data_IF_300433972386
#
_entry.id   IF_300433972386
#
_cell.length_a   1.000
_cell.length_b   1.000
_cell.length_c   1.000
_cell.angle_alpha   90.00
_cell.angle_beta   90.00
_cell.angle_gamma   90.00
#
_symmetry.space_group_name_H-M   'P 1'
#
loop_
_entity.id
_entity.type
_entity.pdbx_description
1 polymer ?
#
# COMPACT_ATOMS: atom_id res chain seq x y z
N UNK A 1 30.24 26.35 61.74
CA UNK A 1 31.09 27.66 61.73
C UNK A 1 30.44 28.35 60.73
N UNK A 2 29.83 29.53 61.03
CA UNK A 2 29.76 30.90 60.38
C UNK A 2 29.53 31.36 59.00
N UNK A 3 28.00 31.88 58.54
CA UNK A 3 27.94 33.12 58.84
C UNK A 3 27.85 34.05 57.59
N UNK A 4 26.46 34.16 57.25
CA UNK A 4 25.99 35.78 57.32
C UNK A 4 26.26 36.47 56.18
N UNK A 5 25.23 37.49 55.28
CA UNK A 5 24.48 38.01 55.70
C UNK A 5 23.78 39.30 54.86
N UNK A 6 22.44 39.21 54.78
CA UNK A 6 22.07 40.39 54.22
C UNK A 6 21.93 41.54 52.65
N UNK A 7 21.16 41.26 52.43
CA UNK A 7 19.76 42.60 52.15
C UNK A 7 20.30 43.62 51.72
N UNK A 8 19.36 45.01 51.07
CA UNK A 8 18.80 44.63 49.97
C UNK A 8 18.72 46.26 49.42
N UNK A 9 18.53 46.22 48.12
CA UNK A 9 17.45 47.88 47.69
C UNK A 9 16.73 47.31 46.96
N UNK A 10 15.62 48.10 47.34
CA UNK A 10 14.36 48.23 46.93
C UNK A 10 14.71 50.05 46.69
N UNK A 11 14.45 50.60 45.39
CA UNK A 11 13.64 51.39 45.41
C UNK A 11 13.18 52.03 43.56
N UNK A 12 12.10 52.42 43.48
CA UNK A 12 10.92 53.09 42.77
C UNK A 12 11.68 53.35 41.26
N UNK A 13 10.52 52.68 40.64
CA UNK A 13 10.27 53.37 39.20
C UNK A 13 8.70 52.89 38.86
N UNK A 14 7.81 53.40 39.96
CA UNK A 14 6.47 53.32 39.45
C UNK A 14 5.97 54.62 38.88
N UNK A 15 5.20 54.69 37.72
CA UNK A 15 4.78 55.67 36.89
C UNK A 15 4.70 56.34 35.81
N UNK A 16 5.28 55.51 34.71
CA UNK A 16 5.07 56.12 33.51
C UNK A 16 4.55 55.23 32.34
N UNK A 17 4.31 53.73 32.64
CA UNK A 17 3.43 52.81 31.88
C UNK A 17 2.29 52.69 31.89
N UNK A 18 1.16 53.96 32.27
CA UNK A 18 0.06 53.80 32.25
C UNK A 18 -0.52 54.30 31.84
N UNK A 19 0.15 55.55 30.47
CA UNK A 19 -0.52 56.10 29.31
C UNK A 19 -0.66 55.79 27.94
N UNK A 20 0.53 54.95 28.08
CA UNK A 20 1.16 54.54 26.41
C UNK A 20 -0.04 53.49 26.05
N UNK A 21 -1.15 52.39 27.38
CA UNK A 21 -1.81 51.44 26.74
C UNK A 21 -3.28 51.20 26.64
N UNK A 22 -3.51 52.70 26.49
CA UNK A 22 -4.40 53.05 26.45
C UNK A 22 -5.18 54.18 24.77
N UNK A 23 -3.85 54.18 24.06
CA UNK A 23 -4.05 54.21 22.48
C UNK A 23 -3.64 52.93 22.16
N UNK A 24 -3.20 52.12 22.23
CA UNK A 24 -3.33 50.71 21.32
C UNK A 24 -4.03 50.14 21.31
N UNK A 25 -5.58 50.14 22.37
CA UNK A 25 -6.78 49.65 22.07
C UNK A 25 -7.79 49.99 20.86
N UNK A 26 -7.46 51.30 20.58
CA UNK A 26 -8.43 52.09 19.29
C UNK A 26 -8.44 51.90 17.96
N UNK A 27 -7.12 50.92 17.90
CA UNK A 27 -6.85 50.64 16.12
C UNK A 27 -7.07 49.24 15.90
N UNK A 28 -7.61 48.32 16.12
CA UNK A 28 -8.05 47.13 16.04
C UNK A 28 -8.93 46.66 15.66
N UNK A 29 -9.94 47.88 15.83
CA UNK A 29 -11.71 47.77 14.82
C UNK A 29 -12.29 48.09 13.51
N UNK A 30 -11.25 47.97 12.66
CA UNK A 30 -11.50 48.48 11.06
C UNK A 30 -10.80 47.19 9.99
N UNK A 31 -10.53 46.32 10.79
CA UNK A 31 -10.18 45.07 9.85
C UNK A 31 -11.09 44.36 9.58
N UNK A 32 -12.04 44.43 8.86
CA UNK A 32 -13.35 43.65 8.34
C UNK A 32 -13.11 43.53 7.20
N UNK A 33 -11.97 43.34 6.36
CA UNK A 33 -12.16 42.64 5.10
C UNK A 33 -11.97 41.19 5.17
N UNK A 34 -13.20 40.78 4.87
CA UNK A 34 -13.18 39.61 4.54
C UNK A 34 -12.14 39.19 3.29
N UNK A 35 -11.23 38.55 4.10
CA UNK A 35 -10.23 37.40 3.47
C UNK A 35 -11.20 36.31 3.16
N UNK A 36 -11.37 36.07 2.06
CA UNK A 36 -11.61 34.91 1.32
C UNK A 36 -10.73 33.98 1.30
N UNK A 37 -10.92 32.94 2.82
CA UNK A 37 -9.80 32.17 2.32
C UNK A 37 -9.92 31.29 0.89
N UNK A 38 -8.61 31.69 0.17
CA UNK A 38 -8.58 30.86 -0.88
C UNK A 38 -8.38 29.42 -0.74
N UNK A 39 -9.62 29.05 -0.85
CA UNK A 39 -9.71 26.90 -0.98
C UNK A 39 -8.61 26.98 -1.44
N UNK A 40 -7.41 26.08 -0.78
CA UNK A 40 -6.67 25.97 -1.03
C UNK A 40 -7.39 24.31 -2.26
N UNK A 41 -7.25 24.64 -3.51
CA UNK A 41 -7.52 23.13 -4.15
C UNK A 41 -7.07 22.18 -3.85
N UNK A 42 -7.60 21.46 -3.15
CA UNK A 42 -6.49 19.98 -2.40
C UNK A 42 -5.89 19.44 -4.09
N UNK A 43 -4.84 19.31 -4.08
CA UNK A 43 -3.64 18.87 -5.37
C UNK A 43 -4.48 17.75 -5.08
N UNK A 44 -5.19 17.08 -6.00
CA UNK A 44 -5.15 15.47 -6.52
C UNK A 44 -4.50 14.30 -6.35
N UNK A 45 -4.67 13.78 -5.04
CA UNK A 45 -4.36 12.34 -4.49
C UNK A 45 -3.70 11.74 -5.70
N UNK A 46 -2.46 11.14 -5.80
CA UNK A 46 -1.86 10.22 -6.82
C UNK A 46 -2.56 9.27 -6.79
N UNK A 47 -2.95 8.66 -8.30
CA UNK A 47 -3.59 7.60 -8.62
C UNK A 47 -2.91 6.58 -7.78
N UNK A 48 -3.79 5.53 -7.10
CA UNK A 48 -3.60 4.20 -6.80
C UNK A 48 -3.35 2.83 -7.66
N UNK A 49 -2.24 2.40 -8.58
CA UNK A 49 -1.30 1.37 -9.36
C UNK A 49 -1.69 -0.17 -8.21
N UNK A 50 -1.82 -0.65 -8.14
CA UNK A 50 -2.65 -1.69 -7.18
C UNK A 50 -2.04 -2.89 -8.51
N UNK A 51 -1.10 -3.52 -7.87
CA UNK A 51 -0.61 -5.02 -8.56
C UNK A 51 -1.04 -6.34 -7.60
N UNK A 52 -1.90 -7.00 -7.92
CA UNK A 52 -2.11 -8.35 -6.98
C UNK A 52 -1.73 -9.56 -8.30
N UNK A 53 -0.84 -10.10 -7.40
CA UNK A 53 -0.11 -11.45 -7.99
C UNK A 53 -0.71 -12.40 -7.10
N UNK A 54 -1.50 -13.54 -8.11
CA UNK A 54 -1.98 -15.10 -7.91
C UNK A 54 -1.37 -15.73 -8.12
N UNK A 55 -0.71 -16.42 -7.28
CA UNK A 55 -0.42 -17.98 -7.07
C UNK A 55 -1.24 -19.30 -7.87
N UNK A 56 -0.44 -19.73 -8.70
CA UNK A 56 -1.18 -20.66 -9.62
C UNK A 56 -0.72 -22.10 -9.24
N UNK A 57 0.50 -22.20 -8.42
CA UNK A 57 1.35 -23.06 -8.45
C UNK A 57 0.58 -24.54 -7.30
N UNK A 58 1.03 -25.63 -7.02
CA UNK A 58 -0.06 -26.79 -6.68
C UNK A 58 -0.07 -26.65 -5.05
N UNK A 59 1.04 -25.79 -4.77
CA UNK A 59 1.36 -25.57 -3.11
C UNK A 59 -0.19 -24.86 -2.30
N UNK A 60 -0.58 -23.71 -3.27
CA UNK A 60 -1.52 -22.79 -3.09
C UNK A 60 -2.98 -23.57 -3.28
N UNK A 61 -3.72 -24.21 -2.36
CA UNK A 61 -5.21 -24.85 -2.09
C UNK A 61 -6.10 -23.97 -2.13
N UNK A 62 -6.34 -23.34 -3.17
CA UNK A 62 -7.26 -22.42 -3.57
C UNK A 62 -8.72 -22.70 -3.08
N UNK A 63 -8.86 -23.98 -3.93
CA UNK A 63 -10.35 -24.71 -3.33
C UNK A 63 -10.31 -25.11 -1.76
N UNK A 64 -9.48 -24.69 -1.08
CA UNK A 64 -9.81 -25.11 0.68
C UNK A 64 -11.22 -23.73 0.76
N UNK A 65 -11.77 -23.82 1.70
CA UNK A 65 -12.78 -23.22 1.61
C UNK A 65 -12.26 -21.79 2.65
N UNK A 66 -11.09 -22.03 3.85
CA UNK A 66 -10.71 -21.07 4.21
C UNK A 66 -10.08 -20.25 3.71
N UNK A 67 -9.24 -20.91 2.86
CA UNK A 67 -8.16 -20.00 1.68
C UNK A 67 -8.57 -19.49 0.56
N UNK A 68 -10.14 -19.92 0.10
CA UNK A 68 -11.46 -19.39 -0.54
C UNK A 68 -11.84 -18.05 -0.15
N UNK A 69 -12.36 -17.95 1.45
CA UNK A 69 -13.20 -17.15 1.87
C UNK A 69 -12.32 -16.12 2.18
N UNK A 70 -10.78 -16.41 2.71
CA UNK A 70 -9.69 -15.26 2.84
C UNK A 70 -9.53 -14.55 1.84
N UNK A 71 -9.18 -15.14 0.39
CA UNK A 71 -8.93 -14.37 -0.41
C UNK A 71 -9.80 -13.58 -1.16
N UNK A 72 -11.02 -13.93 -1.38
CA UNK A 72 -11.83 -13.80 -1.40
C UNK A 72 -12.25 -12.16 -0.90
N UNK A 73 -12.35 -12.23 0.32
CA UNK A 73 -12.46 -11.28 1.47
C UNK A 73 -11.35 -10.31 0.77
N UNK A 74 -10.17 -10.77 1.10
CA UNK A 74 -9.13 -9.58 0.64
C UNK A 74 -8.95 -8.88 -0.55
N UNK A 75 -9.44 -9.42 -1.35
CA UNK A 75 -9.79 -8.76 -3.05
C UNK A 75 -11.19 -7.67 -3.14
N UNK A 76 -11.85 -8.08 -2.22
CA UNK A 76 -12.89 -7.31 -2.12
C UNK A 76 -12.28 -6.02 -1.46
N UNK A 77 -11.83 -6.06 -0.19
CA UNK A 77 -10.95 -5.02 0.85
C UNK A 77 -10.12 -4.07 -0.40
N UNK A 78 -9.45 -4.79 -1.04
CA UNK A 78 -8.58 -4.02 -2.18
C UNK A 78 -9.20 -3.54 -3.31
N UNK A 79 -10.67 -3.75 -3.68
CA UNK A 79 -11.29 -3.08 -4.94
C UNK A 79 -12.21 -1.68 -3.98
N UNK A 80 -12.60 -1.93 -2.38
CA UNK A 80 -13.06 -0.86 -1.84
C UNK A 80 -11.96 0.01 -1.30
N UNK A 81 -10.63 -0.14 -1.38
CA UNK A 81 -9.44 0.65 -0.35
C UNK A 81 -9.22 1.44 -1.66
N UNK A 82 -8.63 0.49 -2.91
CA UNK A 82 -7.81 1.10 -3.65
C UNK A 82 -8.35 1.39 -5.46
N UNK A 83 -9.71 1.78 -5.18
CA UNK A 83 -10.23 1.70 -6.60
C UNK A 83 -11.61 2.53 -6.36
N UNK A 84 -10.80 3.91 -6.41
CA UNK A 84 -11.94 5.24 -5.63
C UNK A 84 -12.02 6.47 -6.73
N UNK A 85 -11.00 6.85 -7.05
CA UNK A 85 -11.03 7.92 -8.10
C UNK A 85 -10.62 7.33 -9.92
N UNK A 86 -10.97 8.06 -10.48
CA UNK A 86 -10.35 8.10 -11.75
C UNK A 86 -9.16 8.21 -11.88
N UNK A 87 -8.46 7.00 -12.55
CA UNK A 87 -7.29 6.71 -12.54
C UNK A 87 -6.78 5.66 -12.19
N UNK A 88 -7.50 5.42 -11.12
CA UNK A 88 -6.97 3.86 -10.28
C UNK A 88 -7.15 3.06 -11.12
N UNK A 89 -5.59 2.58 -10.83
CA UNK A 89 -5.45 1.04 -11.90
C UNK A 89 -5.05 -0.21 -11.03
N UNK A 90 -5.74 -1.15 -11.58
CA UNK A 90 -5.58 -2.96 -10.91
C UNK A 90 -5.42 -3.59 -12.08
N UNK A 91 -3.78 -4.42 -11.47
CA UNK A 91 -3.38 -5.40 -12.97
C UNK A 91 -2.95 -6.46 -11.55
N UNK A 92 -4.13 -7.70 -12.65
CA UNK A 92 -3.75 -8.86 -12.39
C UNK A 92 -2.04 -10.12 -13.02
N UNK A 93 -1.52 -10.88 -12.15
CA UNK A 93 -0.56 -11.89 -12.57
C UNK A 93 -0.89 -12.72 -12.18
N UNK A 94 -0.47 -13.86 -12.99
CA UNK A 94 0.14 -15.38 -12.37
C UNK A 94 0.70 -15.43 -12.01
N UNK A 95 1.03 -15.91 -10.66
CA UNK A 95 2.31 -16.83 -10.17
C UNK A 95 2.56 -18.14 -10.64
N UNK A 96 3.61 -18.55 -11.42
CA UNK A 96 3.84 -19.61 -12.13
C UNK A 96 5.65 -19.61 -12.71
N UNK A 97 5.65 -20.45 -13.30
CA UNK A 97 7.20 -20.61 -14.17
C UNK A 97 7.44 -19.42 -14.87
N UNK A 98 6.59 -18.51 -15.41
CA UNK A 98 6.94 -16.96 -16.06
C UNK A 98 6.20 -15.58 -15.58
N UNK A 99 6.15 -15.46 -14.46
CA UNK A 99 5.08 -14.73 -13.39
C UNK A 99 5.31 -12.97 -14.28
N UNK A 100 6.25 -12.21 -14.77
CA UNK A 100 6.09 -11.22 -15.40
C UNK A 100 5.53 -11.11 -16.87
N UNK A 101 4.99 -12.30 -17.63
CA UNK A 101 4.42 -12.46 -18.51
C UNK A 101 3.43 -12.86 -18.49
N UNK A 102 2.95 -12.95 -17.34
CA UNK A 102 0.99 -13.98 -16.85
C UNK A 102 0.50 -12.73 -16.57
N UNK A 103 0.38 -11.70 -17.60
CA UNK A 103 -1.11 -10.78 -16.65
C UNK A 103 -2.22 -11.15 -17.56
N UNK A 104 -2.90 -11.23 -16.24
CA UNK A 104 -4.35 -12.17 -16.32
C UNK A 104 -5.41 -11.15 -16.72
N UNK A 105 -5.11 -9.65 -16.13
CA UNK A 105 -6.31 -8.73 -16.10
C UNK A 105 -6.05 -7.64 -15.99
N UNK A 106 -6.18 -6.79 -16.30
CA UNK A 106 -6.11 -4.80 -16.13
C UNK A 106 -7.19 -4.52 -16.24
N UNK A 107 -7.69 -3.24 -15.35
CA UNK A 107 -8.47 -2.49 -14.94
C UNK A 107 -8.71 -1.56 -14.49
N UNK A 108 -9.28 0.28 -14.57
CA UNK A 108 -8.91 1.48 -14.77
C UNK A 108 -10.26 1.63 -13.81
N UNK A 109 -10.26 2.79 -12.89
CA UNK A 109 -11.57 3.55 -12.53
C UNK A 109 -11.81 4.33 -13.71
N UNK A 110 -12.84 4.46 -14.39
CA UNK A 110 -13.64 5.80 -15.29
C UNK A 110 -14.60 6.42 -14.46
N UNK A 111 -15.00 6.18 -13.72
CA UNK A 111 -16.44 6.74 -12.66
C UNK A 111 -15.26 8.29 -12.50
N UNK A 112 -15.95 9.45 -12.76
CA UNK A 112 -15.82 10.39 -12.28
C UNK A 112 -16.54 11.39 -11.78
N UNK A 113 -16.43 12.53 -11.08
CA UNK A 113 -17.47 12.86 -10.10
C UNK A 113 -17.36 14.89 -11.09
N UNK A 114 -18.76 15.23 -11.75
CA UNK A 114 -19.15 16.36 -12.39
C UNK A 114 -18.51 17.39 -11.77
N UNK A 115 -17.93 18.26 -12.49
CA UNK A 115 -17.77 19.60 -11.51
C UNK A 115 -18.85 20.14 -10.58
N UNK A 116 -18.65 20.51 -9.59
CA UNK A 116 -19.38 21.38 -8.68
C UNK A 116 -19.18 22.42 -8.48
N UNK A 117 -18.28 23.48 -9.19
CA UNK A 117 -18.37 25.04 -9.73
C UNK A 117 -19.98 25.72 -9.57
N UNK A 118 -20.18 26.43 -9.27
CA UNK A 118 -21.56 27.02 -9.19
C UNK A 118 -22.92 25.75 -8.75
N UNK A 119 -22.59 24.60 -8.32
CA UNK A 119 -23.54 23.56 -7.74
C UNK A 119 -23.81 24.57 -6.78
N UNK A 120 -25.84 24.38 -6.62
CA UNK A 120 -25.86 24.70 -4.81
C UNK A 120 -25.95 23.34 -4.54
N UNK A 121 -26.54 23.23 -2.87
CA UNK A 121 -26.46 22.25 -2.18
C UNK A 121 -27.18 20.99 -2.45
N UNK A 122 -28.22 20.97 -3.38
CA UNK A 122 -29.48 19.90 -3.49
C UNK A 122 -28.20 19.52 -5.28
N UNK A 123 -28.01 20.10 -5.91
CA UNK A 123 -26.84 19.88 -6.66
C UNK A 123 -26.27 18.73 -6.95
N UNK A 124 -25.40 19.59 -5.69
CA UNK A 124 -23.99 18.82 -5.39
C UNK A 124 -24.37 17.34 -4.64
N UNK A 125 -25.50 17.36 -3.89
CA UNK A 125 -25.72 16.47 -2.96
C UNK A 125 -26.13 15.13 -4.23
N UNK A 126 -26.53 15.85 -5.22
CA UNK A 126 -27.39 14.76 -6.35
C UNK A 126 -26.00 14.26 -7.19
N UNK A 127 -24.55 15.15 -7.70
CA UNK A 127 -23.47 14.85 -8.37
C UNK A 127 -23.24 13.95 -7.17
N UNK A 128 -22.62 13.88 -5.62
CA UNK A 128 -22.21 12.87 -5.35
C UNK A 128 -22.90 11.79 -5.34
N UNK A 129 -24.25 11.59 -5.12
CA UNK A 129 -24.90 10.11 -5.25
C UNK A 129 -25.02 9.71 -6.72
N UNK A 130 -24.82 9.89 -7.70
CA UNK A 130 -24.62 9.64 -8.93
C UNK A 130 -23.59 9.47 -9.27
N UNK A 131 -21.88 10.02 -8.33
CA UNK A 131 -20.99 9.67 -8.76
C UNK A 131 -20.94 8.01 -8.03
N UNK A 132 -21.01 8.55 -6.46
CA UNK A 132 -20.86 7.30 -6.01
C UNK A 132 -22.08 5.48 -6.37
N UNK A 133 -22.82 6.13 -6.91
CA UNK A 133 -23.51 4.67 -7.45
C UNK A 133 -22.84 4.37 -9.03
N UNK A 134 -22.55 4.81 -9.62
CA UNK A 134 -21.57 4.97 -10.74
C UNK A 134 -20.25 3.82 -10.71
N UNK A 135 -19.60 4.31 -9.44
CA UNK A 135 -18.36 3.91 -8.99
C UNK A 135 -18.98 2.60 -8.12
N UNK A 136 -20.02 2.29 -7.32
CA UNK A 136 -19.98 0.87 -7.08
C UNK A 136 -20.41 0.01 -8.26
N UNK A 137 -20.76 0.81 -9.21
CA UNK A 137 -21.87 -0.50 -10.25
C UNK A 137 -20.20 -0.92 -11.06
N UNK A 138 -19.02 0.07 -10.82
CA UNK A 138 -18.11 -0.29 -11.28
C UNK A 138 -17.48 -1.40 -11.02
N UNK A 139 -17.51 -0.83 -9.50
CA UNK A 139 -16.19 -1.98 -8.44
C UNK A 139 -17.15 -3.10 -8.37
N UNK A 140 -18.30 -3.42 -8.38
CA UNK A 140 -19.08 -4.54 -8.12
C UNK A 140 -19.01 -5.48 -9.90
N UNK A 141 -18.47 -4.87 -11.10
CA UNK A 141 -17.76 -5.46 -12.20
C UNK A 141 -16.58 -6.17 -11.91
N UNK A 142 -15.69 -5.36 -11.03
CA UNK A 142 -14.23 -5.44 -11.32
C UNK A 142 -13.89 -6.42 -10.05
N UNK A 143 -14.69 -6.65 -9.05
CA UNK A 143 -14.56 -7.82 -8.24
C UNK A 143 -15.42 -8.72 -8.83
N UNK A 144 -16.18 -8.95 -9.49
CA UNK A 144 -16.64 -10.51 -10.62
C UNK A 144 -15.60 -10.40 -11.16
N UNK A 145 -14.81 -9.41 -12.15
CA UNK A 145 -13.67 -10.11 -13.10
C UNK A 145 -12.39 -10.83 -12.44
N UNK A 146 -12.04 -10.43 -10.76
CA UNK A 146 -10.99 -10.84 -9.86
C UNK A 146 -11.64 -11.89 -9.37
N UNK A 147 -12.63 -12.47 -8.69
CA UNK A 147 -13.47 -13.44 -8.28
C UNK A 147 -12.93 -15.03 -9.57
N UNK A 148 -13.20 -14.25 -10.58
CA UNK A 148 -13.26 -15.43 -12.48
C UNK A 148 -11.62 -15.73 -12.32
N UNK A 149 -10.49 -14.31 -12.23
CA UNK A 149 -9.15 -15.05 -11.96
C UNK A 149 -9.36 -15.61 -10.70
N UNK A 150 -9.05 -15.40 -9.78
CA UNK A 150 -8.98 -16.50 -8.54
C UNK A 150 -9.45 -18.07 -8.72
N UNK A 151 -10.12 -17.93 -9.75
CA UNK A 151 -10.66 -19.45 -9.82
C UNK A 151 -10.40 -20.01 -11.01
N UNK A 152 -10.23 -19.08 -11.83
CA UNK A 152 -9.21 -19.59 -12.79
C UNK A 152 -8.63 -20.54 -13.09
N UNK A 153 -8.55 -21.90 -13.27
CA UNK A 153 -6.96 -22.74 -13.30
C UNK A 153 -6.22 -22.31 -14.13
N UNK A 154 -4.69 -22.61 -14.15
CA UNK A 154 -3.62 -22.48 -14.81
C UNK A 154 -3.70 -23.40 -16.20
N UNK A 155 -3.76 -22.78 -17.23
CA UNK A 155 -3.78 -23.70 -18.78
C UNK A 155 -2.72 -22.87 -19.50
N UNK A 156 -1.96 -23.83 -19.71
CA UNK A 156 -0.78 -23.34 -21.16
C UNK A 156 0.61 -23.15 -20.03
N UNK A 157 0.81 -23.26 -18.99
CA UNK A 157 1.98 -22.88 -17.85
C UNK A 157 1.98 -23.97 -17.04
N UNK A 158 3.66 -24.38 -16.58
CA UNK A 158 3.62 -25.30 -15.97
C UNK A 158 3.53 -24.60 -14.02
N UNK A 159 2.25 -25.13 -13.28
CA UNK A 159 1.89 -25.06 -12.29
C UNK A 159 3.66 -25.54 -10.99
N UNK A 160 3.97 -26.11 -11.44
CA UNK A 160 4.99 -27.01 -10.89
C UNK A 160 6.47 -25.63 -10.07
N UNK A 161 6.59 -24.69 -10.77
CA UNK A 161 7.65 -23.81 -10.38
C UNK A 161 6.84 -21.81 -10.13
N UNK A 162 7.21 -21.57 -8.63
CA UNK A 162 6.88 -20.47 -8.61
C UNK A 162 7.61 -19.49 -8.50
N UNK A 163 7.79 -18.94 -9.37
CA UNK A 163 8.69 -17.36 -10.06
C UNK A 163 8.20 -16.34 -9.04
N UNK A 164 8.54 -15.68 -8.29
CA UNK A 164 7.96 -14.50 -7.45
C UNK A 164 9.38 -13.45 -7.87
N UNK A 165 9.94 -13.81 -8.19
CA UNK A 165 11.34 -12.92 -8.40
C UNK A 165 11.37 -12.53 -9.82
N UNK A 166 10.34 -12.91 -10.52
CA UNK A 166 9.72 -12.20 -11.78
C UNK A 166 8.54 -10.93 -11.94
N UNK A 167 8.39 -11.08 -10.68
CA UNK A 167 7.02 -9.66 -10.70
C UNK A 167 7.98 -8.60 -10.37
N UNK A 168 9.22 -8.51 -9.77
CA UNK A 168 10.25 -8.05 -9.32
C UNK A 168 9.98 -6.55 -10.81
N UNK A 169 10.44 -6.63 -12.07
CA UNK A 169 10.58 -5.79 -12.84
C UNK A 169 9.04 -4.94 -13.17
N UNK A 170 7.70 -5.90 -13.18
CA UNK A 170 6.60 -5.64 -12.98
C UNK A 170 6.25 -4.40 -11.71
N UNK A 171 6.85 -4.83 -11.06
CA UNK A 171 6.37 -3.64 -9.79
C UNK A 171 7.44 -2.34 -10.00
N UNK A 172 8.61 -2.43 -10.72
CA UNK A 172 9.24 -1.54 -11.07
C UNK A 172 8.86 -0.61 -12.11
N UNK A 173 8.46 -0.64 -12.93
CA UNK A 173 7.64 -0.52 -14.02
C UNK A 173 6.46 0.01 -13.66
N UNK A 174 6.02 -0.28 -12.25
CA UNK A 174 4.43 0.37 -11.70
C UNK A 174 4.75 1.63 -10.90
N UNK A 175 6.48 1.42 -10.39
CA UNK A 175 6.90 2.69 -9.76
C UNK A 175 7.39 3.30 -10.84
N UNK A 176 7.44 3.82 -12.17
CA UNK A 176 7.69 4.58 -12.88
C UNK A 176 6.40 5.70 -13.53
N UNK A 177 5.37 4.92 -12.75
CA UNK A 177 3.83 5.53 -13.11
C UNK A 177 3.64 6.88 -12.38
N UNK A 178 4.73 7.04 -11.67
CA UNK A 178 4.40 8.65 -10.46
C UNK A 178 3.08 8.17 -9.52
N UNK A 179 2.68 6.99 -9.43
CA UNK A 179 1.31 6.83 -8.74
C UNK A 179 2.04 5.99 -7.59
N UNK A 180 0.81 5.80 -5.95
CA UNK A 180 1.12 4.95 -5.23
C UNK A 180 0.99 3.95 -5.72
N UNK A 181 2.07 2.92 -5.63
CA UNK A 181 2.25 1.37 -5.83
C UNK A 181 2.25 0.44 -4.61
N UNK A 182 0.65 -0.22 -4.99
CA UNK A 182 0.37 -1.25 -3.96
C UNK A 182 0.68 -2.71 -4.46
N UNK A 183 1.37 -3.77 -3.54
CA UNK A 183 1.10 -5.24 -4.19
C UNK A 183 0.83 -5.63 -3.39
N UNK A 184 0.26 -7.04 -3.86
CA UNK A 184 -0.48 -8.03 -3.37
C UNK A 184 0.12 -9.20 -3.78
N UNK A 185 0.59 -10.29 -2.74
CA UNK A 185 0.75 -11.62 -2.93
C UNK A 185 -0.38 -12.36 -2.59
N UNK A 186 -1.07 -13.55 -2.92
CA UNK A 186 -2.02 -14.06 -2.42
C UNK A 186 -1.25 -15.37 -3.14
N UNK A 187 -0.06 -15.85 -2.11
CA UNK A 187 0.84 -17.36 -2.07
C UNK A 187 1.39 -17.75 -0.85
N UNK A 188 1.63 -18.56 -0.53
CA UNK A 188 2.44 -19.17 0.36
C UNK A 188 3.92 -18.49 0.19
N UNK A 189 4.42 -17.34 -1.14
CA UNK A 189 5.78 -17.42 -1.15
C UNK A 189 7.14 -18.34 -1.25
N UNK A 190 6.67 -19.35 -1.50
CA UNK A 190 7.77 -20.59 -1.37
C UNK A 190 8.24 -20.72 -2.94
N UNK A 191 9.42 -19.47 -3.38
CA UNK A 191 10.36 -19.49 -4.32
C UNK A 191 10.54 -20.99 -4.63
N UNK A 192 10.40 -21.58 -6.04
CA UNK A 192 10.93 -22.73 -6.61
C UNK A 192 11.44 -22.98 -7.40
N UNK A 193 12.29 -22.20 -8.32
CA UNK A 193 12.85 -22.16 -9.57
C UNK A 193 14.13 -22.25 -9.35
N UNK A 194 14.38 -23.42 -10.11
CA UNK A 194 16.07 -23.79 -10.16
C UNK A 194 17.22 -23.25 -11.05
N UNK A 195 18.25 -23.41 -10.53
CA UNK A 195 19.33 -22.06 -10.92
C UNK A 195 20.35 -22.08 -10.14
N UNK A 196 21.70 -21.70 -10.86
CA UNK A 196 23.01 -21.75 -9.18
C UNK A 196 22.38 -20.35 -8.81
N UNK A 197 21.72 -19.17 -9.49
CA UNK A 197 21.30 -17.77 -8.55
C UNK A 197 20.07 -17.47 -8.37
N UNK A 198 19.32 -19.02 -8.15
CA UNK A 198 17.87 -18.48 -7.15
C UNK A 198 18.19 -19.43 -6.02
N UNK A 199 17.07 -18.81 -5.72
CA UNK A 199 16.34 -20.05 -4.31
C UNK A 199 15.22 -20.78 -4.58
N UNK A 200 15.21 -21.79 -3.77
CA UNK A 200 14.15 -23.27 -3.82
C UNK A 200 13.94 -23.44 -2.45
N UNK A 201 12.80 -22.59 -1.82
CA UNK A 201 12.43 -23.02 -0.55
C UNK A 201 11.90 -24.25 -0.19
N UNK A 202 11.42 -25.05 -1.16
CA UNK A 202 10.77 -26.52 -1.83
C UNK A 202 12.07 -27.17 -0.88
N UNK A 203 13.33 -27.04 -1.33
CA UNK A 203 14.82 -27.88 -0.90
C UNK A 203 14.98 -27.49 0.03
N UNK A 204 15.27 -26.03 0.25
CA UNK A 204 16.39 -25.24 1.26
C UNK A 204 15.55 -24.13 1.71
N UNK A 205 14.42 -23.82 2.37
CA UNK A 205 14.14 -22.82 3.30
C UNK A 205 14.74 -22.50 3.82
N UNK A 206 15.35 -21.16 4.54
CA UNK A 206 15.62 -20.66 5.80
C UNK A 206 15.16 -21.53 7.10
N UNK A 207 16.36 -21.18 8.05
CA UNK A 207 16.15 -22.16 9.04
C UNK A 207 16.34 -21.65 10.17
N UNK A 208 16.62 -20.15 10.09
CA UNK A 208 16.27 -18.99 11.25
C UNK A 208 16.14 -17.45 10.45
N UNK A 209 15.88 -16.60 11.09
CA UNK A 209 15.42 -15.47 10.86
C UNK A 209 16.88 -14.79 10.11
N UNK A 210 18.06 -15.05 11.10
CA UNK A 210 19.42 -14.38 10.61
C UNK A 210 19.60 -14.82 9.19
N UNK A 211 19.39 -16.47 9.09
CA UNK A 211 20.00 -17.17 7.73
C UNK A 211 18.67 -16.46 6.71
N UNK A 212 17.43 -16.30 6.96
CA UNK A 212 16.72 -15.66 5.92
C UNK A 212 17.32 -14.10 5.82
N UNK A 213 17.62 -13.19 6.52
CA UNK A 213 17.97 -12.10 6.32
C UNK A 213 19.22 -11.96 5.81
N UNK A 214 20.28 -13.16 6.16
CA UNK A 214 21.44 -13.02 5.43
C UNK A 214 21.07 -13.53 3.72
N UNK A 215 20.42 -14.44 3.34
CA UNK A 215 20.06 -15.02 2.12
C UNK A 215 19.32 -13.50 1.53
N UNK A 216 18.32 -12.86 2.24
CA UNK A 216 17.70 -12.22 1.27
C UNK A 216 18.41 -10.74 1.29
N UNK A 217 19.86 -9.87 1.77
CA UNK A 217 20.65 -9.32 1.87
C UNK A 217 21.63 -9.75 0.48
N UNK A 218 21.57 -10.72 0.57
CA UNK A 218 23.09 -11.47 -0.97
C UNK A 218 21.97 -11.39 -2.17
N UNK A 219 21.10 -11.68 -2.07
CA UNK A 219 20.05 -11.58 -3.27
C UNK A 219 19.49 -10.66 -3.52
N UNK A 220 19.65 -9.15 -2.72
CA UNK A 220 19.34 -7.95 -2.90
C UNK A 220 20.04 -7.66 -4.25
N UNK A 221 21.79 -7.79 -3.54
CA UNK A 221 22.78 -7.19 -4.81
C UNK A 221 22.67 -7.83 -6.25
N UNK A 222 21.89 -8.79 -6.46
CA UNK A 222 21.57 -10.09 -7.24
C UNK A 222 20.29 -8.99 -8.29
N UNK A 223 19.43 -8.46 -7.72
CA UNK A 223 18.15 -7.69 -7.96
C UNK A 223 17.96 -6.21 -7.87
N UNK A 224 19.21 -5.49 -7.50
CA UNK A 224 19.38 -4.08 -7.52
C UNK A 224 19.29 -3.71 -8.75
N UNK A 225 19.15 -4.12 -10.23
CA UNK A 225 19.04 -3.15 -11.19
C UNK A 225 17.34 -3.65 -11.41
N UNK A 226 16.30 -3.84 -10.43
CA UNK A 226 15.10 -4.05 -10.40
C UNK A 226 14.67 -3.05 -9.45
N UNK A 227 14.85 -1.61 -9.54
CA UNK A 227 14.63 -0.51 -8.31
C UNK A 227 12.58 -0.18 -8.73
N UNK A 228 12.24 -1.08 -7.45
CA UNK A 228 10.84 -1.30 -7.42
C UNK A 228 10.37 -0.14 -7.01
N UNK A 229 11.08 1.15 -6.72
CA UNK A 229 10.78 2.48 -5.93
C UNK A 229 9.99 1.80 -4.46
N UNK A 230 8.89 2.85 -3.73
CA UNK A 230 8.48 2.16 -2.51
C UNK A 230 7.47 2.04 -2.38
N UNK A 231 7.29 0.47 -2.76
CA UNK A 231 5.91 0.18 -2.75
C UNK A 231 4.96 -0.16 -1.76
N UNK A 232 4.22 -0.36 -1.01
CA UNK A 232 3.28 -0.77 0.00
C UNK A 232 3.13 -2.50 -0.53
N UNK A 233 3.26 -3.50 -0.04
CA UNK A 233 3.97 -4.96 0.13
C UNK A 233 2.83 -5.38 1.18
N UNK A 234 1.56 -6.26 0.79
CA UNK A 234 0.89 -7.22 1.33
C UNK A 234 1.13 -8.65 1.25
N UNK A 235 1.53 -9.26 1.95
CA UNK A 235 1.30 -11.10 1.37
C UNK A 235 0.24 -11.03 2.61
N UNK A 236 -1.10 -12.33 1.60
CA UNK A 236 -2.41 -12.35 1.90
C UNK A 236 -1.67 -14.45 1.66
N UNK A 237 -1.62 -15.04 2.59
CA UNK A 237 -1.17 -16.39 3.10
C UNK A 237 -2.06 -17.26 2.98
N UNK A 238 -1.92 -18.29 2.10
CA UNK A 238 -2.91 -19.40 2.46
C UNK A 238 -3.29 -19.95 3.32
N UNK A 239 -2.20 -19.89 4.85
CA UNK A 239 -2.47 -20.58 6.28
C UNK A 239 -3.38 -20.04 6.77
N UNK A 240 -4.01 -21.21 7.81
CA UNK A 240 -4.98 -20.87 9.07
C UNK A 240 -3.85 -20.18 9.91
N UNK A 241 -4.58 -19.16 11.13
CA UNK A 241 -3.29 -18.80 12.45
C UNK A 241 -2.79 -19.80 12.82
N UNK A 242 -3.65 -21.07 13.07
CA UNK A 242 -2.86 -22.25 13.86
C UNK A 242 -2.00 -23.15 12.56
N UNK A 243 -1.73 -22.98 11.60
CA UNK A 243 -1.35 -23.55 10.89
C UNK A 243 0.47 -23.49 11.79
N UNK A 244 1.05 -25.16 12.24
CA UNK A 244 2.43 -25.12 12.09
C UNK A 244 3.41 -24.02 11.34
N UNK A 245 4.71 -24.26 12.34
CA UNK A 245 5.81 -23.73 11.48
C UNK A 245 6.22 -24.64 10.17
N UNK A 246 6.09 -25.96 10.56
CA UNK A 246 6.48 -26.80 9.48
C UNK A 246 5.36 -26.60 8.17
N UNK A 247 4.02 -26.21 8.01
CA UNK A 247 3.42 -26.16 7.15
C UNK A 247 3.73 -24.56 6.48
N UNK A 248 3.72 -23.81 7.63
CA UNK A 248 3.88 -22.18 6.81
C UNK A 248 5.69 -21.59 7.50
N UNK A 249 6.43 -21.24 7.17
CA UNK A 249 7.70 -21.29 8.06
C UNK A 249 8.00 -19.68 7.70
N UNK A 250 7.82 -19.62 9.08
CA UNK A 250 8.21 -17.79 9.06
C UNK A 250 9.60 -17.27 8.77
N UNK A 251 10.28 -18.05 8.69
CA UNK A 251 11.28 -17.31 7.93
C UNK A 251 11.43 -17.18 6.57
N UNK A 252 10.38 -17.55 5.64
CA UNK A 252 10.27 -17.40 4.23
C UNK A 252 9.76 -16.50 4.46
N UNK A 253 8.45 -16.11 5.21
CA UNK A 253 8.03 -14.49 5.28
C UNK A 253 9.05 -13.57 5.57
N UNK A 254 9.87 -13.70 6.46
CA UNK A 254 11.00 -12.87 7.16
C UNK A 254 11.59 -13.03 5.94
N UNK A 255 12.45 -13.70 5.07
CA UNK A 255 13.21 -13.54 3.79
C UNK A 255 12.41 -12.33 2.91
N UNK A 256 11.43 -13.12 2.32
CA UNK A 256 10.86 -11.56 1.59
C UNK A 256 10.54 -10.00 2.01
N UNK A 257 9.86 -9.99 3.92
CA UNK A 257 10.22 -8.88 4.12
C UNK A 257 11.77 -7.89 4.42
N UNK A 258 12.36 -8.83 4.37
CA UNK A 258 13.83 -8.45 4.53
C UNK A 258 13.82 -7.90 2.56
N UNK A 259 13.99 -8.63 1.79
CA UNK A 259 14.60 -8.39 0.68
C UNK A 259 13.64 -7.47 -0.16
N UNK A 260 12.04 -6.97 0.27
CA UNK A 260 11.45 -5.92 -0.29
C UNK A 260 11.97 -4.92 0.32
N UNK A 261 12.17 -5.02 1.42
CA UNK A 261 12.56 -3.51 2.23
C UNK A 261 13.82 -2.76 2.16
N UNK A 262 14.68 -3.72 1.65
CA UNK A 262 16.32 -3.76 1.34
C UNK A 262 16.25 -3.11 -0.51
N UNK A 263 14.85 -3.70 -1.16
CA UNK A 263 14.70 -3.09 -2.32
C UNK A 263 14.29 -1.78 -2.44
N UNK A 264 13.45 -1.21 -1.35
CA UNK A 264 13.12 0.35 -0.90
C UNK A 264 11.97 -0.29 -0.90
N UNK A 265 10.87 -1.18 -0.79
CA UNK A 265 9.61 -1.25 0.00
C UNK A 265 9.38 -0.30 0.97
N UNK A 266 8.21 0.37 1.13
CA UNK A 266 7.75 1.36 2.27
C UNK A 266 7.55 0.30 3.74
N UNK A 267 6.98 -0.36 3.13
CA UNK A 267 5.96 -1.27 4.09
C UNK A 267 5.73 -2.99 3.94
N UNK A 268 6.38 -3.88 4.44
CA UNK A 268 5.76 -5.11 4.11
C UNK A 268 4.63 -5.87 5.03
N UNK A 269 3.94 -6.11 4.97
CA UNK A 269 3.13 -6.88 5.64
C UNK A 269 2.70 -8.67 5.12
N UNK A 270 2.01 -9.40 6.73
CA UNK A 270 1.33 -10.49 6.32
C UNK A 270 0.23 -10.49 6.83
N UNK A 271 -1.08 -11.05 6.16
CA UNK A 271 -2.71 -11.13 6.65
C UNK A 271 -3.00 -12.59 6.47
#
# INVERSE_FOLDING_TARGET
MNHQTHHPFFSKLGAQASRLMLAAIFLTLLSCGGEKEATKEAVPDAPVYTLVFLDKTQSVHVDKRYVNDKYRQALNDIIENNMKNKGDKLEVYFIHENTSKARALSLTVRSEKDNLEGANATDREGIETAFQLALQKEKSIYLRQLLAKLNQQNTGSSNLSTDIWASLPVIAKAGESGSEVKVYYFSDMVESVKGADRRDFHTNPPKSDAEAETDAKEDTKKLERYAIGSPQVTIVSPFEPTASSKENNPHVTHYWQTLFQELGGVSVEEL
#
